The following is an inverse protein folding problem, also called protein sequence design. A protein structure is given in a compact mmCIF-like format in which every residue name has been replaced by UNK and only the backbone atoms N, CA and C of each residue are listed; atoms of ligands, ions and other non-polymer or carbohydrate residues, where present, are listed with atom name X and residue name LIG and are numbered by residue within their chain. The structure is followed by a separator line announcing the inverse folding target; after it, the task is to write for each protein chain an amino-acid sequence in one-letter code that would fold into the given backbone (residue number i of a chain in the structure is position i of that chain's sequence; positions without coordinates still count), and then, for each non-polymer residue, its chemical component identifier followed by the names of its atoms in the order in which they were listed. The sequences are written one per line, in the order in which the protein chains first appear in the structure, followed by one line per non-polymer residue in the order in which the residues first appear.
data_IF_846937579485
#
_entry.id   IF_846937579485
#
_cell.length_a   1.000
_cell.length_b   1.000
_cell.length_c   1.000
_cell.angle_alpha   90.00
_cell.angle_beta   90.00
_cell.angle_gamma   90.00
#
_symmetry.space_group_name_H-M   'P 1'
#
loop_
_entity.id
_entity.type
_entity.pdbx_description
1 polymer ?
#
# COMPACT_ATOMS: atom_id res chain seq x y z
N UNK A 1 33.55 -6.56 -52.73
CA UNK A 1 33.19 -4.90 -53.33
C UNK A 1 31.87 -5.00 -53.14
N UNK A 2 31.29 -4.32 -52.41
CA UNK A 2 30.60 -3.63 -51.05
C UNK A 2 29.73 -3.69 -50.23
N UNK A 3 29.70 -3.41 -48.80
CA UNK A 3 28.80 -3.12 -47.98
C UNK A 3 27.96 -1.72 -48.12
N UNK A 4 26.43 -2.50 -47.68
CA UNK A 4 25.41 -1.46 -47.37
C UNK A 4 24.93 -1.45 -45.73
N UNK A 5 26.11 -1.41 -44.89
CA UNK A 5 25.65 -1.48 -43.48
C UNK A 5 24.25 0.20 -43.22
N UNK A 6 23.22 -0.62 -43.46
CA UNK A 6 21.88 0.27 -42.65
C UNK A 6 22.12 0.84 -41.51
N UNK A 7 23.05 2.05 -41.24
CA UNK A 7 23.14 2.67 -39.88
C UNK A 7 21.97 2.90 -39.67
N UNK A 8 21.58 1.88 -38.44
CA UNK A 8 20.47 2.21 -37.32
C UNK A 8 20.56 3.40 -36.91
N UNK A 9 20.22 4.48 -37.97
CA UNK A 9 19.94 5.76 -37.08
C UNK A 9 18.95 5.86 -35.56
N UNK A 10 19.74 6.19 -34.93
CA UNK A 10 18.67 6.88 -33.78
C UNK A 10 17.55 7.54 -33.89
N UNK A 11 16.41 7.16 -34.51
CA UNK A 11 15.74 8.15 -34.91
C UNK A 11 15.24 8.89 -33.07
N UNK A 12 15.68 10.06 -32.91
CA UNK A 12 15.11 10.77 -31.64
C UNK A 12 13.94 10.46 -31.41
N UNK A 13 13.67 9.79 -30.09
CA UNK A 13 12.37 9.66 -29.68
C UNK A 13 11.32 10.72 -29.77
N UNK A 14 10.43 10.78 -29.97
CA UNK A 14 9.29 11.75 -30.23
C UNK A 14 9.16 12.76 -29.48
N UNK A 15 9.66 13.84 -29.57
CA UNK A 15 9.42 15.04 -28.09
C UNK A 15 8.50 14.79 -27.38
N UNK A 16 8.45 14.77 -26.03
CA UNK A 16 7.50 14.48 -24.94
C UNK A 16 6.82 15.65 -25.11
N UNK A 17 5.24 16.17 -25.48
CA UNK A 17 4.42 17.53 -25.43
C UNK A 17 4.55 17.93 -24.17
N UNK A 18 5.35 19.15 -23.72
CA UNK A 18 4.87 19.92 -22.56
C UNK A 18 3.69 19.52 -21.77
N UNK A 19 1.87 19.02 -22.37
CA UNK A 19 0.94 18.80 -21.88
C UNK A 19 0.88 17.56 -21.41
N UNK A 20 1.72 16.78 -21.61
CA UNK A 20 1.70 15.00 -21.10
C UNK A 20 2.97 15.18 -19.69
N UNK A 21 3.37 16.28 -19.19
CA UNK A 21 4.15 16.39 -18.35
C UNK A 21 2.87 16.84 -17.14
N UNK A 22 2.34 18.06 -17.45
CA UNK A 22 1.33 18.45 -17.07
C UNK A 22 0.44 17.70 -16.47
N UNK A 23 -0.07 16.51 -17.01
CA UNK A 23 -0.68 15.75 -16.82
C UNK A 23 -0.17 15.01 -15.63
N UNK A 24 1.19 14.21 -15.75
CA UNK A 24 1.78 13.79 -14.79
C UNK A 24 2.09 14.38 -13.37
N UNK A 25 2.13 15.16 -13.58
CA UNK A 25 1.99 16.32 -12.12
C UNK A 25 0.94 16.45 -11.26
N UNK A 26 -0.28 16.86 -12.20
CA UNK A 26 -1.44 17.31 -11.75
C UNK A 26 -1.65 15.58 -11.29
N UNK A 27 -1.97 14.73 -12.15
CA UNK A 27 -2.37 13.61 -11.80
C UNK A 27 -1.23 12.62 -10.18
N UNK A 28 0.25 13.17 -9.82
CA UNK A 28 0.76 12.53 -9.31
C UNK A 28 0.26 13.53 -7.77
N UNK A 29 0.03 14.86 -7.70
CA UNK A 29 -0.44 15.48 -7.16
C UNK A 29 -1.94 14.71 -6.62
N UNK A 30 -2.80 15.25 -7.31
CA UNK A 30 -3.88 13.99 -6.81
C UNK A 30 -3.87 12.86 -6.53
N UNK A 31 -2.72 12.12 -6.85
CA UNK A 31 -2.45 10.97 -6.47
C UNK A 31 -2.29 11.00 -4.92
N UNK A 32 -1.58 11.55 -4.67
CA UNK A 32 -0.58 12.32 -3.49
C UNK A 32 -1.57 12.87 -2.34
N UNK A 33 -2.53 13.21 -2.85
CA UNK A 33 -3.72 14.22 -1.77
C UNK A 33 -4.48 13.04 -1.55
N UNK A 34 -5.25 11.97 -2.57
CA UNK A 34 -5.92 10.85 -2.08
C UNK A 34 -5.34 10.26 -1.36
N UNK A 35 -4.24 9.79 -1.30
CA UNK A 35 -2.94 8.67 -0.59
C UNK A 35 -3.21 9.32 1.05
N UNK A 36 -3.19 10.51 1.10
CA UNK A 36 -3.14 11.66 2.71
C UNK A 36 -4.75 11.09 2.89
N UNK A 37 -5.06 11.40 2.27
CA UNK A 37 -7.00 11.70 2.68
C UNK A 37 -7.62 9.87 3.15
N UNK A 38 -6.95 9.21 1.73
CA UNK A 38 -7.48 8.11 2.44
C UNK A 38 -6.85 7.06 3.57
N UNK A 39 -5.81 7.26 3.86
CA UNK A 39 -5.03 6.98 5.06
C UNK A 39 -5.46 7.90 6.71
N UNK A 40 -6.53 8.68 6.39
CA UNK A 40 -6.55 9.61 7.58
C UNK A 40 -6.99 8.97 8.65
N UNK A 41 -7.77 7.92 8.42
CA UNK A 41 -8.41 7.04 10.07
C UNK A 41 -6.80 6.34 10.59
N UNK A 42 -5.78 6.47 9.91
CA UNK A 42 -4.72 5.60 10.76
C UNK A 42 -3.88 6.25 11.73
N UNK A 43 -4.11 7.98 11.97
CA UNK A 43 -3.76 8.40 12.79
C UNK A 43 -5.42 9.56 13.58
N UNK A 44 -6.05 9.42 12.99
CA UNK A 44 -7.12 10.34 13.29
C UNK A 44 -8.33 9.25 13.85
N UNK A 45 -8.15 8.24 13.73
CA UNK A 45 -8.75 6.37 14.85
C UNK A 45 -8.07 6.91 16.30
N UNK A 46 -6.48 7.19 16.59
CA UNK A 46 -6.16 7.31 17.71
C UNK A 46 -7.26 8.05 18.90
N UNK A 47 -7.65 9.16 18.55
CA UNK A 47 -8.14 10.16 19.45
C UNK A 47 -10.24 9.24 19.57
N UNK A 48 -10.58 9.28 18.18
CA UNK A 48 -11.62 8.85 17.50
C UNK A 48 -11.47 7.40 19.01
N UNK A 49 -10.74 5.93 19.14
CA UNK A 49 -10.74 5.25 19.68
C UNK A 49 -11.33 5.79 21.56
N UNK A 50 -10.11 6.84 21.75
CA UNK A 50 -10.85 7.52 22.78
C UNK A 50 -12.08 7.96 23.38
N UNK A 51 -12.59 8.56 22.72
CA UNK A 51 -13.73 9.70 22.35
C UNK A 51 -14.79 8.31 22.39
N UNK A 52 -14.65 7.38 21.51
CA UNK A 52 -15.88 6.38 21.36
C UNK A 52 -16.02 5.02 22.38
N UNK A 53 -15.07 5.18 23.02
CA UNK A 53 -14.54 3.89 23.76
C UNK A 53 -14.52 2.52 23.04
N UNK A 54 -13.29 2.56 21.85
CA UNK A 54 -13.61 1.47 20.96
C UNK A 54 -12.60 0.39 21.76
N UNK A 55 -13.13 -0.76 21.63
CA UNK A 55 -12.09 -2.01 21.60
C UNK A 55 -10.64 -2.29 20.25
N UNK A 56 -9.75 -2.69 20.68
CA UNK A 56 -8.99 -2.64 19.25
C UNK A 56 -8.97 -3.46 18.17
N UNK A 57 -10.70 -4.52 18.19
CA UNK A 57 -11.18 -5.00 16.80
C UNK A 57 -11.72 -3.36 16.58
N UNK A 58 -12.74 -2.85 17.31
CA UNK A 58 -13.51 -1.68 16.37
C UNK A 58 -12.78 -0.80 15.87
N UNK A 59 -11.44 -0.35 16.79
CA UNK A 59 -10.39 0.11 15.80
C UNK A 59 -9.54 -0.26 15.11
N UNK A 60 -9.51 -1.31 14.60
CA UNK A 60 -9.01 -2.04 13.59
C UNK A 60 -10.11 -1.88 12.25
N UNK A 61 -10.98 -2.34 12.69
CA UNK A 61 -12.58 -2.26 11.70
C UNK A 61 -12.42 -0.65 10.98
N UNK A 62 -12.48 0.40 12.08
CA UNK A 62 -12.47 1.79 11.88
C UNK A 62 -11.51 2.08 11.10
N UNK A 63 -9.94 1.90 11.30
CA UNK A 63 -8.50 2.14 10.14
C UNK A 63 -9.19 1.58 9.26
N UNK A 64 -9.23 0.07 8.97
CA UNK A 64 -9.32 -1.22 7.78
C UNK A 64 -10.27 -0.64 6.62
N UNK A 65 -11.59 -0.21 7.22
CA UNK A 65 -12.77 0.19 6.22
C UNK A 65 -12.63 0.82 4.57
N UNK A 66 -11.71 1.67 4.84
CA UNK A 66 -11.55 2.38 3.83
C UNK A 66 -10.28 1.45 3.13
N UNK A 67 -9.73 0.59 3.52
CA UNK A 67 -8.63 -0.12 2.70
C UNK A 67 -9.57 -1.23 2.14
N UNK A 68 -10.75 -1.92 3.04
CA UNK A 68 -11.59 -2.93 1.69
C UNK A 68 -12.32 -2.10 0.62
N UNK A 69 -13.08 -1.03 0.44
CA UNK A 69 -13.11 -0.20 -0.55
C UNK A 69 -12.67 0.26 -1.32
N UNK A 70 -11.44 0.58 -1.20
CA UNK A 70 -10.26 1.07 -1.95
C UNK A 70 -9.94 -0.39 -2.93
N UNK A 71 -10.30 -1.38 -2.76
CA UNK A 71 -9.82 -2.89 -2.98
C UNK A 71 -10.47 -3.10 -3.83
N UNK A 72 -11.88 -2.93 -3.61
CA UNK A 72 -13.02 -3.06 -4.87
C UNK A 72 -12.97 -2.26 -5.58
N UNK A 73 -12.87 -0.91 -5.11
CA UNK A 73 -13.48 -0.20 -6.21
C UNK A 73 -12.31 0.29 -7.50
N UNK A 74 -11.16 -0.76 -7.25
CA UNK A 74 -10.40 -0.17 -7.98
C UNK A 74 -10.68 -1.24 -9.51
N UNK A 75 -11.21 -2.19 -9.10
CA UNK A 75 -12.03 -2.17 -10.99
C UNK A 75 -12.81 -1.91 -11.48
N UNK A 76 -13.90 -1.24 -10.86
CA UNK A 76 -15.11 -0.50 -11.14
C UNK A 76 -14.33 0.74 -11.69
N UNK A 77 -13.24 1.51 -11.05
CA UNK A 77 -13.10 2.84 -11.50
C UNK A 77 -11.91 2.43 -12.93
N UNK A 78 -11.25 1.69 -12.63
CA UNK A 78 -10.54 0.66 -13.97
C UNK A 78 -11.07 1.10 -15.55
N UNK A 79 -12.68 0.48 -14.99
CA UNK A 79 -13.59 0.18 -16.25
C UNK A 79 -14.01 1.78 -16.71
N UNK A 80 -14.57 2.62 -15.83
CA UNK A 80 -14.49 3.82 -16.27
C UNK A 80 -13.64 4.75 -16.49
N UNK A 81 -12.40 4.46 -16.18
CA UNK A 81 -11.25 5.55 -16.71
C UNK A 81 -11.07 5.14 -18.41
N UNK A 82 -11.26 3.65 -18.51
CA UNK A 82 -11.05 3.19 -20.06
C UNK A 82 -12.55 3.62 -21.02
N UNK A 83 -13.86 3.70 -20.06
CA UNK A 83 -15.10 4.11 -20.91
C UNK A 83 -14.90 5.96 -20.92
N UNK A 84 -14.92 6.46 -19.84
CA UNK A 84 -15.48 7.46 -19.84
C UNK A 84 -13.78 8.63 -20.05
N UNK A 85 -12.43 7.92 -19.72
CA UNK A 85 -11.06 8.60 -19.48
C UNK A 85 -11.06 8.78 -18.38
N UNK A 86 -9.54 9.03 -17.98
CA UNK A 86 -9.14 9.11 -16.76
C UNK A 86 -9.38 11.00 -16.42
N UNK A 87 -9.28 11.81 -17.18
CA UNK A 87 -9.91 13.26 -16.40
C UNK A 87 -11.14 13.32 -16.04
N UNK A 88 -12.11 12.70 -16.38
CA UNK A 88 -13.49 12.85 -16.05
C UNK A 88 -13.68 12.44 -14.47
N UNK A 89 -13.20 11.18 -14.43
CA UNK A 89 -13.65 9.74 -13.68
C UNK A 89 -12.40 10.47 -12.33
N UNK A 90 -11.14 10.54 -12.37
CA UNK A 90 -10.49 11.39 -11.51
C UNK A 90 -10.99 12.74 -10.89
N UNK A 91 -11.55 13.31 -11.50
CA UNK A 91 -12.43 15.18 -11.21
C UNK A 91 -13.48 14.28 -10.28
N UNK A 92 -14.77 13.84 -11.09
CA UNK A 92 -15.78 13.05 -9.99
C UNK A 92 -15.21 12.64 -8.94
N UNK A 93 -14.31 11.71 -8.96
CA UNK A 93 -13.91 10.85 -7.86
C UNK A 93 -13.46 12.23 -6.73
N UNK A 94 -12.51 13.05 -7.02
CA UNK A 94 -12.17 13.82 -5.97
C UNK A 94 -13.28 14.71 -5.26
N UNK A 95 -14.65 15.39 -5.86
CA UNK A 95 -15.38 16.14 -5.87
C UNK A 95 -16.55 15.41 -4.85
N UNK A 96 -16.57 13.96 -5.34
CA UNK A 96 -17.75 13.01 -4.58
C UNK A 96 -17.08 12.40 -3.36
N UNK A 97 -15.90 12.15 -3.17
CA UNK A 97 -15.71 11.77 -2.06
C UNK A 97 -15.12 13.15 -1.46
N UNK A 98 -15.30 14.42 -1.19
CA UNK A 98 -14.68 15.47 -0.63
C UNK A 98 -15.85 15.54 0.44
N UNK A 99 -17.39 15.42 -0.08
CA UNK A 99 -18.69 15.47 0.76
C UNK A 99 -18.56 14.20 1.64
N UNK A 100 -18.20 12.85 1.75
CA UNK A 100 -18.56 11.95 3.09
C UNK A 100 -17.10 12.30 3.65
N UNK A 101 -15.97 12.90 3.44
CA UNK A 101 -14.58 13.23 3.85
C UNK A 101 -15.22 14.46 5.28
N UNK A 102 -16.18 15.41 4.47
CA UNK A 102 -16.52 16.66 5.22
C UNK A 102 -17.25 15.87 6.53
N UNK A 103 -18.55 14.98 6.02
CA UNK A 103 -19.66 14.62 6.68
C UNK A 103 -18.23 13.63 8.31
N UNK A 104 -17.84 13.55 7.65
CA UNK A 104 -16.68 12.74 9.32
C UNK A 104 -16.37 13.73 10.54
N UNK A 105 -16.95 15.46 10.09
CA UNK A 105 -16.43 15.81 11.52
C UNK A 105 -17.62 15.99 11.89
N UNK A 106 -19.17 15.51 11.51
CA UNK A 106 -20.56 15.64 12.10
C UNK A 106 -20.81 14.17 12.81
N UNK A 107 -19.73 12.87 12.36
CA UNK A 107 -20.11 11.66 13.06
C UNK A 107 -19.64 11.70 14.33
N UNK A 108 -20.65 10.56 15.03
CA UNK A 108 -20.50 10.75 16.72
C UNK A 108 -20.45 9.14 17.18
N UNK A 109 -20.72 8.59 16.26
CA UNK A 109 -21.16 6.88 16.55
C UNK A 109 -20.13 6.05 15.53
N UNK A 110 -19.65 5.06 16.16
CA UNK A 110 -18.71 4.18 15.06
C UNK A 110 -19.49 3.83 13.67
N UNK A 111 -20.80 3.43 13.62
CA UNK A 111 -21.27 3.43 12.37
C UNK A 111 -20.96 3.50 10.91
N UNK A 112 -21.59 5.44 11.91
CA UNK A 112 -21.36 6.71 11.03
C UNK A 112 -19.46 6.91 9.80
N UNK A 113 -18.77 6.40 11.31
CA UNK A 113 -17.35 6.47 10.46
C UNK A 113 -17.06 5.57 9.64
N UNK A 114 -17.92 3.87 9.82
CA UNK A 114 -17.73 3.18 9.04
C UNK A 114 -18.38 3.20 7.52
N UNK A 115 -19.92 4.07 7.66
CA UNK A 115 -20.67 4.11 6.57
C UNK A 115 -19.84 5.47 5.44
N UNK A 116 -19.32 5.91 6.60
CA UNK A 116 -17.95 7.26 5.53
C UNK A 116 -17.16 6.58 5.29
N UNK A 117 -16.12 5.97 5.95
CA UNK A 117 -14.87 5.19 5.33
C UNK A 117 -15.22 4.14 4.18
N UNK A 118 -16.16 3.90 3.74
CA UNK A 118 -16.54 3.07 2.92
C UNK A 118 -16.17 4.08 1.19
N UNK A 119 -16.87 5.44 1.62
CA UNK A 119 -17.03 6.11 0.95
C UNK A 119 -15.51 6.81 0.81
N UNK A 120 -14.84 7.11 1.61
CA UNK A 120 -13.30 7.36 1.70
C UNK A 120 -11.91 6.24 0.71
N UNK A 121 -12.84 5.18 0.50
CA UNK A 121 -11.52 3.98 0.23
C UNK A 121 -11.58 4.48 -1.63
N UNK A 122 -13.27 4.73 -1.73
CA UNK A 122 -12.82 5.46 -3.13
C UNK A 122 -11.84 5.78 -3.77
N UNK A 123 -11.72 6.60 -2.61
CA UNK A 123 -10.04 7.71 -3.06
C UNK A 123 -9.31 6.97 -2.89
N UNK A 124 -8.58 5.93 -2.22
CA UNK A 124 -7.55 4.71 -2.36
C UNK A 124 -7.86 4.14 -3.41
N UNK A 125 -9.02 3.89 -4.42
CA UNK A 125 -8.70 3.41 -5.81
C UNK A 125 -8.55 4.48 -6.85
N UNK A 126 -7.91 5.60 -7.18
CA UNK A 126 -7.77 6.62 -7.59
C UNK A 126 -6.13 6.08 -8.25
N UNK A 127 -5.14 5.21 -7.78
CA UNK A 127 -4.36 4.49 -8.41
C UNK A 127 -4.95 3.71 -10.23
N UNK A 128 -5.81 3.35 -9.63
CA UNK A 128 -6.44 2.43 -10.88
C UNK A 128 -6.73 3.50 -12.17
N UNK A 129 -6.85 4.87 -11.67
CA UNK A 129 -7.76 5.58 -12.82
C UNK A 129 -6.35 6.55 -13.13
N UNK A 130 -5.02 6.85 -12.28
CA UNK A 130 -4.45 7.69 -12.90
C UNK A 130 -3.45 6.72 -13.81
N UNK A 131 -3.18 5.57 -13.04
CA UNK A 131 -2.27 4.97 -14.04
C UNK A 131 -2.41 4.52 -15.45
N UNK A 132 -3.12 4.18 -16.18
CA UNK A 132 -3.61 3.79 -17.39
C UNK A 132 -3.94 5.46 -18.09
N UNK A 133 -4.32 6.95 -17.34
CA UNK A 133 -4.40 7.77 -17.94
C UNK A 133 -3.18 8.27 -18.11
N UNK A 134 -2.08 8.55 -17.17
CA UNK A 134 -0.91 8.60 -17.36
C UNK A 134 0.02 7.94 -18.23
N UNK A 135 -0.12 6.69 -18.67
CA UNK A 135 1.11 5.84 -19.13
C UNK A 135 0.26 6.21 -20.65
N UNK A 136 -1.16 6.21 -21.46
CA UNK A 136 -1.40 7.14 -22.43
C UNK A 136 -0.85 8.07 -23.22
N UNK A 137 -0.35 9.07 -22.33
CA UNK A 137 0.59 9.97 -22.65
C UNK A 137 2.01 9.87 -22.85
N UNK A 138 2.97 8.72 -22.38
CA UNK A 138 4.09 8.85 -22.92
C UNK A 138 4.30 7.96 -23.53
N UNK A 139 4.99 7.93 -24.66
CA UNK A 139 5.64 6.51 -25.30
C UNK A 139 6.29 5.45 -24.41
N UNK A 140 6.23 3.94 -25.26
CA UNK A 140 6.73 2.99 -24.06
C UNK A 140 8.50 3.35 -23.70
N UNK A 141 8.84 3.78 -24.29
CA UNK A 141 10.24 3.79 -23.26
C UNK A 141 11.04 4.51 -22.70
N UNK A 142 9.57 5.44 -22.16
CA UNK A 142 9.38 6.56 -20.92
C UNK A 142 8.34 6.93 -19.98
N UNK A 143 7.67 5.41 -20.40
CA UNK A 143 6.01 5.19 -19.28
C UNK A 143 7.04 4.07 -18.02
N UNK A 144 8.05 3.90 -18.07
CA UNK A 144 8.28 3.88 -16.91
C UNK A 144 8.98 4.86 -15.69
N UNK A 145 9.52 5.55 -16.54
CA UNK A 145 9.65 7.19 -15.61
C UNK A 145 8.40 7.61 -15.06
N UNK A 146 7.64 7.97 -16.00
CA UNK A 146 6.28 8.56 -15.87
C UNK A 146 5.46 7.36 -14.68
N UNK A 147 4.97 6.48 -14.76
CA UNK A 147 4.60 5.27 -14.05
C UNK A 147 5.18 5.38 -12.66
N UNK A 148 6.71 5.84 -12.42
CA UNK A 148 7.62 5.96 -11.40
C UNK A 148 7.60 7.24 -10.40
N UNK A 149 7.35 8.14 -11.20
CA UNK A 149 6.90 9.58 -10.77
C UNK A 149 5.07 9.53 -10.57
N UNK A 150 4.49 8.84 -11.07
CA UNK A 150 2.86 9.04 -10.69
C UNK A 150 2.86 8.35 -9.34
N UNK A 151 3.62 7.21 -9.17
CA UNK A 151 3.65 6.17 -8.18
C UNK A 151 4.06 7.09 -6.78
N UNK A 152 5.17 8.08 -6.96
CA UNK A 152 5.88 8.17 -5.94
C UNK A 152 4.66 9.06 -4.97
N UNK A 153 3.13 9.81 -5.51
CA UNK A 153 1.91 10.18 -4.86
C UNK A 153 1.80 8.83 -3.66
N UNK A 154 1.95 7.76 -3.45
CA UNK A 154 1.99 6.92 -2.68
C UNK A 154 2.72 7.64 -1.29
N UNK A 155 3.95 8.51 -1.77
CA UNK A 155 4.17 9.24 -0.40
C UNK A 155 3.32 9.78 0.29
N UNK A 156 2.16 10.53 0.20
CA UNK A 156 0.79 11.17 0.76
C UNK A 156 0.55 10.09 1.90
N UNK A 157 0.84 8.92 1.99
CA UNK A 157 0.46 8.20 3.80
C UNK A 157 1.83 8.58 4.46
N UNK A 158 2.86 9.10 4.23
CA UNK A 158 4.02 9.59 4.77
C UNK A 158 3.67 11.66 5.52
N UNK A 159 2.97 11.92 4.48
CA UNK A 159 2.15 13.49 4.65
C UNK A 159 1.38 13.40 5.57
N UNK A 160 0.40 12.18 5.84
CA UNK A 160 -0.32 12.38 6.56
C UNK A 160 0.01 11.98 8.02
N UNK A 161 0.76 11.13 8.49
CA UNK A 161 1.66 11.13 9.55
C UNK A 161 2.46 12.25 9.85
N UNK A 162 2.36 13.33 9.07
CA UNK A 162 3.56 14.61 9.54
C UNK A 162 1.97 15.75 9.92
N UNK A 163 1.29 15.64 8.90
CA UNK A 163 0.31 16.79 8.67
C UNK A 163 -1.05 16.29 9.74
N UNK A 164 -1.42 15.38 9.84
CA UNK A 164 -3.07 14.75 11.16
C UNK A 164 -2.48 15.27 12.41
N UNK A 165 -1.10 14.55 12.73
CA UNK A 165 -0.87 14.92 14.07
C UNK A 165 -1.27 16.28 15.22
N UNK A 166 -0.31 17.22 13.47
CA UNK A 166 -0.35 18.62 13.81
C UNK A 166 -1.72 19.30 13.89
N UNK A 167 -2.20 18.97 12.63
CA UNK A 167 -3.53 19.55 12.54
C UNK A 167 -4.67 19.39 13.87
N UNK A 168 -4.70 17.59 14.10
CA UNK A 168 -4.98 16.98 15.43
C UNK A 168 -4.38 17.77 16.89
N UNK A 169 -3.06 18.66 16.76
CA UNK A 169 -2.93 18.59 18.48
C UNK A 169 -3.21 21.00 18.46
N UNK A 170 -3.57 21.08 16.99
CA UNK A 170 -3.61 22.70 16.95
C UNK A 170 -5.26 22.90 17.03
N UNK A 171 -5.86 21.72 16.53
CA UNK A 171 -6.96 22.28 16.26
C UNK A 171 -8.22 21.50 17.00
N UNK A 172 -7.97 20.37 17.18
CA UNK A 172 -8.85 18.65 17.29
C UNK A 172 -8.86 17.98 16.15
N UNK A 173 -9.81 17.19 16.48
CA UNK A 173 -9.77 15.97 15.20
C UNK A 173 -11.03 16.29 14.21
N UNK A 174 -11.52 17.31 14.54
CA UNK A 174 -12.84 17.47 13.71
C UNK A 174 -12.63 18.47 12.41
N UNK A 175 -11.79 19.11 12.82
CA UNK A 175 -10.61 19.78 11.63
C UNK A 175 -10.28 19.41 10.25
N UNK A 176 -9.77 18.26 10.94
CA UNK A 176 -8.79 17.43 10.07
C UNK A 176 -9.91 16.91 8.92
N UNK A 177 -10.63 16.37 8.56
CA UNK A 177 -11.77 15.78 7.63
C UNK A 177 -12.15 16.92 6.80
N UNK A 178 -12.40 18.36 7.50
CA UNK A 178 -12.63 19.50 7.02
C UNK A 178 -11.34 20.00 6.25
N UNK A 179 -10.37 20.31 6.50
CA UNK A 179 -9.30 20.46 5.36
C UNK A 179 -8.22 19.58 4.68
N UNK A 180 -8.96 18.31 4.82
CA UNK A 180 -8.95 17.06 4.06
C UNK A 180 -10.08 17.35 2.46
N UNK A 181 -11.28 17.35 3.12
CA UNK A 181 -12.22 17.94 2.23
C UNK A 181 -12.19 18.90 1.24
N UNK A 182 -11.65 20.46 1.59
CA UNK A 182 -10.77 21.29 0.79
C UNK A 182 -9.98 21.10 0.28
N UNK A 183 -9.15 20.19 0.81
CA UNK A 183 -8.03 20.32 -0.40
C UNK A 183 -8.13 19.15 -1.50
N UNK A 184 -8.90 17.95 -1.33
CA UNK A 184 -9.85 17.39 -2.47
C UNK A 184 -10.45 17.88 -3.64
N UNK A 185 -11.19 18.87 -2.76
CA UNK A 185 -11.90 19.80 -3.85
C UNK A 185 -10.91 20.70 -4.80
N UNK A 186 -10.12 21.73 -4.16
CA UNK A 186 -9.08 22.23 -4.12
C UNK A 186 -7.89 21.82 -5.45
N UNK A 187 -7.82 20.01 -5.33
CA UNK A 187 -7.39 19.50 -6.15
C UNK A 187 -8.06 18.92 -7.33
N UNK A 188 -8.96 18.95 -7.40
CA UNK A 188 -10.12 18.61 -8.05
C UNK A 188 -10.17 19.68 -8.60
N UNK A 189 -9.97 20.98 -8.87
CA UNK A 189 -9.99 22.25 -9.47
C UNK A 189 -8.50 22.19 -10.38
N UNK A 190 -7.49 22.07 -9.47
CA UNK A 190 -6.16 22.06 -10.04
C UNK A 190 -5.86 20.89 -11.14
N UNK A 191 -6.55 19.63 -11.08
CA UNK A 191 -6.64 18.62 -11.89
C UNK A 191 -7.28 19.07 -12.85
N UNK A 192 -8.79 19.39 -12.83
CA UNK A 192 -9.24 19.72 -14.08
C UNK A 192 -8.37 20.92 -15.15
N UNK A 193 -8.06 21.64 -14.77
CA UNK A 193 -7.41 22.84 -15.23
C UNK A 193 -6.16 22.38 -15.71
N UNK A 194 -4.89 21.47 -14.80
CA UNK A 194 -3.79 21.39 -15.41
C UNK A 194 -4.01 20.20 -16.29
N UNK A 195 -5.11 19.03 -16.13
CA UNK A 195 -4.96 18.04 -16.97
C UNK A 195 -5.79 17.84 -18.35
N UNK A 196 -5.47 17.04 -19.17
CA UNK A 196 -6.27 16.80 -20.58
C UNK A 196 -7.02 16.04 -20.86
N UNK A 197 -7.51 15.72 -21.81
CA UNK A 197 -8.44 14.74 -22.25
C UNK A 197 -7.77 13.82 -22.36
N UNK A 198 -8.20 12.18 -22.00
CA UNK A 198 -7.60 11.60 -22.18
C UNK A 198 -7.68 10.55 -24.05
N UNK A 199 -6.78 10.62 -24.69
CA UNK A 199 -6.11 9.99 -25.58
C UNK A 199 -7.48 8.93 -25.91
N UNK A 200 -7.11 7.74 -25.51
CA UNK A 200 -7.70 6.52 -25.05
C UNK A 200 -9.04 6.12 -24.30
N UNK A 201 -9.95 7.38 -24.24
CA UNK A 201 -11.58 7.31 -24.11
C UNK A 201 -12.31 6.64 -24.79
N UNK A 202 -12.89 5.56 -24.63
CA UNK A 202 -13.41 4.59 -25.38
C UNK A 202 -12.97 3.49 -25.38
N UNK A 203 -11.88 3.55 -25.28
CA UNK A 203 -11.07 2.20 -26.54
C UNK A 203 -11.40 0.95 -26.14
N UNK A 204 -11.87 0.34 -25.37
CA UNK A 204 -12.24 -0.84 -24.26
C UNK A 204 -14.05 -1.48 -24.41
N UNK A 205 -13.72 -2.22 -24.84
CA UNK A 205 -15.43 -2.93 -24.91
C UNK A 205 -15.31 -4.45 -24.43
N UNK A 206 -14.64 -4.63 -23.57
CA UNK A 206 -14.13 -5.61 -22.72
C UNK A 206 -15.07 -6.36 -21.56
N UNK A 207 -15.67 -7.56 -21.78
CA UNK A 207 -16.52 -8.34 -20.68
C UNK A 207 -15.52 -8.68 -19.39
N UNK A 208 -16.28 -7.94 -18.39
CA UNK A 208 -15.43 -8.16 -17.10
C UNK A 208 -15.85 -9.70 -16.70
N UNK A 209 -16.64 -10.63 -16.92
CA UNK A 209 -16.91 -11.88 -16.68
C UNK A 209 -15.53 -12.71 -17.42
N UNK A 210 -15.22 -12.30 -18.10
CA UNK A 210 -13.69 -13.21 -19.15
C UNK A 210 -12.82 -12.88 -18.36
N UNK A 211 -12.89 -11.81 -17.75
CA UNK A 211 -11.22 -11.84 -16.45
C UNK A 211 -11.43 -12.46 -15.34
N UNK A 212 -12.43 -13.44 -14.98
CA UNK A 212 -12.35 -14.23 -13.83
C UNK A 212 -12.20 -15.47 -14.77
N UNK A 213 -11.77 -15.39 -15.55
CA UNK A 213 -11.42 -17.24 -15.99
C UNK A 213 -9.72 -17.25 -15.28
N UNK A 214 -8.77 -16.69 -15.21
CA UNK A 214 -7.84 -16.39 -14.82
C UNK A 214 -7.52 -16.67 -13.09
N UNK A 215 -8.21 -16.71 -12.77
CA UNK A 215 -9.11 -17.26 -11.43
C UNK A 215 -8.67 -18.67 -10.99
N UNK A 216 -8.87 -19.52 -12.57
CA UNK A 216 -8.67 -20.85 -12.62
C UNK A 216 -6.99 -21.34 -12.59
N UNK A 217 -6.24 -20.48 -12.66
CA UNK A 217 -4.70 -20.82 -12.59
C UNK A 217 -4.08 -20.44 -11.03
N UNK A 218 -3.55 -21.46 -10.47
CA UNK A 218 -3.23 -21.96 -9.06
C UNK A 218 -2.09 -20.52 -9.30
N UNK A 219 -1.12 -20.80 -10.26
CA UNK A 219 -0.09 -19.82 -9.93
C UNK A 219 -0.47 -17.88 -9.29
N UNK A 220 -1.92 -18.21 -9.94
CA UNK A 220 -2.62 -16.57 -9.89
C UNK A 220 -2.73 -16.20 -8.11
N UNK A 221 -3.04 -17.45 -7.52
CA UNK A 221 -3.49 -17.18 -5.75
C UNK A 221 -2.43 -17.69 -4.84
N UNK A 222 -1.50 -18.04 -5.97
CA UNK A 222 0.20 -17.62 -5.37
C UNK A 222 0.64 -16.30 -4.80
N UNK A 223 0.37 -15.35 -6.42
CA UNK A 223 0.76 -14.05 -6.38
C UNK A 223 -0.06 -13.14 -5.29
N UNK A 224 -1.40 -14.09 -5.78
CA UNK A 224 -2.54 -13.22 -4.81
C UNK A 224 -2.17 -13.31 -2.68
N UNK A 225 -1.32 -14.22 -2.53
CA UNK A 225 -0.98 -14.63 -0.88
C UNK A 225 0.23 -13.44 -1.30
N UNK A 226 1.40 -13.41 -1.87
CA UNK A 226 2.37 -12.72 -1.81
C UNK A 226 1.98 -11.36 -1.42
N UNK A 227 1.04 -11.17 -2.24
CA UNK A 227 0.99 -9.45 -2.52
C UNK A 227 -0.10 -9.35 -1.22
N UNK A 228 -1.17 -10.29 -1.11
CA UNK A 228 -1.39 -9.66 0.78
C UNK A 228 -0.60 -9.61 1.38
N UNK A 229 0.29 -9.98 1.77
CA UNK A 229 1.04 -10.13 2.89
C UNK A 229 2.25 -8.96 2.89
N UNK A 230 2.45 -8.45 1.61
CA UNK A 230 3.71 -7.10 1.27
C UNK A 230 2.74 -6.22 1.37
N UNK A 231 1.71 -6.56 0.61
CA UNK A 231 0.87 -4.98 0.40
C UNK A 231 0.01 -4.97 1.42
N UNK A 232 -0.62 -6.18 2.07
CA UNK A 232 -1.53 -5.87 3.26
C UNK A 232 -1.03 -5.83 4.30
N UNK A 233 -0.15 -6.63 4.34
CA UNK A 233 1.11 -6.06 5.90
C UNK A 233 1.85 -5.31 6.10
N UNK A 234 2.06 -4.36 4.69
CA UNK A 234 2.79 -3.19 4.60
C UNK A 234 1.48 -2.23 5.36
N UNK A 235 0.34 -2.08 4.59
CA UNK A 235 -1.10 -1.08 4.86
C UNK A 235 -1.35 -1.44 6.49
N UNK A 236 -1.93 -2.80 6.89
CA UNK A 236 -1.98 -3.02 8.20
C UNK A 236 -0.93 -2.32 8.93
N UNK A 237 0.65 -2.67 9.18
CA UNK A 237 0.95 -1.99 10.02
C UNK A 237 0.87 -0.57 9.67
N UNK A 238 1.25 0.10 8.54
CA UNK A 238 1.14 1.51 8.73
C UNK A 238 -0.11 2.29 9.50
N UNK A 239 -1.03 1.41 9.63
CA UNK A 239 -2.44 2.23 10.06
C UNK A 239 -2.15 1.84 12.01
N UNK A 240 -1.20 1.21 11.94
CA UNK A 240 -1.31 0.02 13.53
C UNK A 240 0.27 0.63 14.30
N UNK A 241 1.21 1.09 13.47
CA UNK A 241 2.75 1.26 13.74
C UNK A 241 2.14 3.18 14.98
N UNK A 242 1.40 3.63 14.51
CA UNK A 242 0.99 5.01 15.26
C UNK A 242 0.56 4.66 16.73
N UNK A 243 -0.32 3.95 16.62
CA UNK A 243 -1.07 3.30 17.75
C UNK A 243 -0.13 2.96 18.77
N UNK A 244 0.59 1.83 18.41
CA UNK A 244 1.24 0.83 19.00
C UNK A 244 2.74 1.37 19.62
N UNK A 245 3.12 2.53 18.87
CA UNK A 245 4.36 3.63 19.71
C UNK A 245 3.66 4.05 20.86
N UNK A 246 2.32 4.93 20.31
CA UNK A 246 1.69 5.62 21.47
C UNK A 246 1.79 5.33 22.86
N UNK A 247 0.80 3.53 23.04
CA UNK A 247 0.38 2.86 23.97
C UNK A 247 1.62 1.97 24.46
N UNK A 248 2.73 1.37 23.14
CA UNK A 248 3.78 0.58 23.58
C UNK A 248 4.66 1.60 24.40
N UNK A 249 4.87 2.57 23.58
CA UNK A 249 6.32 3.15 24.32
C UNK A 249 6.36 4.86 25.06
N UNK A 250 4.81 4.94 25.22
CA UNK A 250 4.34 5.81 26.00
C UNK A 250 4.78 7.29 25.30
N UNK A 251 4.87 7.51 23.96
CA UNK A 251 5.01 8.54 23.35
C UNK A 251 4.07 9.40 22.55
N UNK A 252 3.78 10.57 22.49
CA UNK A 252 3.16 11.71 21.97
C UNK A 252 2.51 10.87 20.65
N UNK A 253 1.67 11.22 20.55
CA UNK A 253 1.01 10.80 18.78
C UNK A 253 2.19 11.45 17.79
N UNK A 254 2.06 12.89 17.99
CA UNK A 254 3.15 13.33 16.95
C UNK A 254 4.24 12.80 16.82
N UNK A 255 5.16 12.27 18.02
CA UNK A 255 5.98 11.73 17.89
C UNK A 255 6.07 10.13 17.55
N UNK A 256 5.11 10.03 17.96
CA UNK A 256 4.76 8.54 17.14
C UNK A 256 4.48 8.15 15.91
N UNK A 257 3.56 9.10 15.42
CA UNK A 257 3.67 9.07 14.10
C UNK A 257 4.58 9.35 12.91
N UNK A 258 5.68 10.23 13.58
CA UNK A 258 6.51 10.66 13.11
C UNK A 258 7.48 9.49 12.82
N UNK A 259 7.72 8.54 13.79
CA UNK A 259 8.70 7.31 13.68
C UNK A 259 8.11 6.24 12.83
N UNK A 260 6.76 6.46 12.82
CA UNK A 260 6.14 5.61 12.22
C UNK A 260 5.67 6.01 10.01
N UNK A 261 6.20 7.04 10.17
CA UNK A 261 6.43 7.63 9.13
C UNK A 261 7.93 7.04 8.60
N UNK A 262 8.72 6.45 9.52
CA UNK A 262 10.10 6.12 8.82
C UNK A 262 9.51 4.71 8.68
N UNK A 263 8.59 3.70 8.79
CA UNK A 263 8.15 3.02 7.82
C UNK A 263 7.84 2.96 6.88
N UNK A 264 6.71 4.12 6.81
CA UNK A 264 5.75 4.20 5.29
C UNK A 264 6.71 4.86 4.17
N UNK A 265 7.62 5.93 4.44
CA UNK A 265 8.22 6.45 3.23
C UNK A 265 9.21 5.39 2.76
N UNK A 266 9.95 4.32 3.03
CA UNK A 266 10.65 3.83 2.31
C UNK A 266 9.76 2.76 1.29
N UNK A 267 8.86 2.37 1.99
CA UNK A 267 7.59 2.04 1.20
C UNK A 267 7.07 2.31 -0.39
N UNK A 268 6.78 3.99 0.17
CA UNK A 268 6.56 4.53 -1.44
C UNK A 268 8.16 4.85 -2.08
N UNK A 269 9.13 4.96 -1.67
CA UNK A 269 10.14 5.59 -2.24
C UNK A 269 11.37 4.15 -2.64
N UNK A 270 11.13 3.48 -2.36
CA UNK A 270 12.05 2.10 -2.49
C UNK A 270 11.32 0.99 -3.21
N UNK A 271 10.18 1.35 -3.30
CA UNK A 271 9.07 0.33 -4.47
C UNK A 271 10.11 0.23 -5.73
N UNK A 272 10.47 1.61 -6.17
CA UNK A 272 11.17 1.76 -7.95
C UNK A 272 12.47 0.60 -7.92
N UNK A 273 13.47 1.06 -6.58
CA UNK A 273 14.60 0.01 -6.21
C UNK A 273 14.35 -1.21 -6.33
N UNK A 274 12.91 -1.74 -5.62
CA UNK A 274 12.65 -3.50 -5.55
C UNK A 274 12.43 -3.38 -7.25
N UNK A 275 12.01 -2.82 -7.84
CA UNK A 275 11.76 -3.17 -9.43
C UNK A 275 13.08 -3.07 -10.20
N UNK A 276 13.96 -2.89 -9.94
CA UNK A 276 15.13 -2.93 -10.28
C UNK A 276 15.91 -3.55 -10.23
N UNK A 277 15.98 -4.22 -8.50
CA UNK A 277 16.44 -5.13 -7.86
C UNK A 277 15.73 -6.75 -8.65
N UNK A 278 14.89 -6.43 -8.94
CA UNK A 278 14.01 -7.76 -9.50
C UNK A 278 14.28 -8.03 -10.86
N UNK A 279 14.04 -6.99 -11.49
CA UNK A 279 14.93 -6.74 -12.72
C UNK A 279 16.44 -7.38 -13.12
N UNK A 280 17.08 -7.11 -12.25
CA UNK A 280 18.63 -7.50 -11.90
C UNK A 280 18.56 -9.14 -11.86
N UNK A 281 17.86 -9.43 -10.58
CA UNK A 281 17.96 -10.61 -9.89
C UNK A 281 17.04 -11.53 -9.86
N UNK A 282 15.96 -11.39 -10.49
CA UNK A 282 15.11 -12.13 -10.95
C UNK A 282 14.03 -11.72 -9.85
N UNK A 283 12.19 -11.45 -9.82
CA UNK A 283 11.22 -11.85 -9.21
C UNK A 283 11.76 -12.59 -7.72
N UNK A 284 11.89 -13.89 -8.09
CA UNK A 284 11.89 -14.83 -6.90
C UNK A 284 12.85 -14.56 -5.88
N UNK A 285 14.28 -14.52 -6.44
CA UNK A 285 15.35 -14.29 -5.38
C UNK A 285 14.84 -12.92 -4.46
N UNK A 286 14.32 -12.09 -5.11
CA UNK A 286 14.35 -11.11 -4.38
C UNK A 286 12.77 -11.10 -3.09
N UNK A 287 11.71 -11.77 -3.44
CA UNK A 287 10.95 -12.14 -2.93
C UNK A 287 11.21 -13.02 -1.52
N UNK A 288 12.43 -13.96 -1.82
CA UNK A 288 13.01 -14.99 -1.06
C UNK A 288 13.72 -14.38 0.01
N UNK A 289 14.20 -13.91 -0.78
CA UNK A 289 15.30 -12.92 0.64
C UNK A 289 14.30 -11.99 1.27
N UNK A 290 13.86 -11.13 0.35
CA UNK A 290 12.59 -10.17 1.12
C UNK A 290 11.87 -10.89 2.66
N UNK A 291 11.02 -12.41 2.28
CA UNK A 291 10.33 -12.36 3.38
C UNK A 291 11.51 -13.13 4.18
N UNK A 292 12.61 -13.96 4.04
CA UNK A 292 13.41 -14.52 5.37
C UNK A 292 13.80 -13.11 5.91
N UNK A 293 13.98 -11.59 5.45
CA UNK A 293 14.41 -10.36 6.51
C UNK A 293 13.02 -9.77 7.23
N UNK A 294 12.17 -10.06 6.35
CA UNK A 294 11.02 -9.72 7.03
C UNK A 294 10.45 -10.77 8.90
N UNK A 295 10.73 -11.85 8.25
CA UNK A 295 10.57 -13.28 9.31
C UNK A 295 11.59 -12.90 10.36
N UNK A 296 12.87 -12.26 9.87
CA UNK A 296 13.53 -12.06 11.37
C UNK A 296 13.22 -10.61 11.87
N UNK A 297 12.93 -9.58 11.31
CA UNK A 297 12.30 -8.85 11.88
C UNK A 297 10.76 -8.81 12.72
N UNK A 298 10.26 -9.56 11.80
CA UNK A 298 8.84 -9.96 12.88
C UNK A 298 9.07 -10.79 13.86
N UNK A 299 10.15 -11.75 13.70
CA UNK A 299 10.29 -12.12 15.22
C UNK A 299 11.04 -11.41 16.20
N UNK A 300 11.73 -10.67 15.95
CA UNK A 300 12.69 -9.69 16.90
C UNK A 300 11.65 -9.17 17.43
N UNK A 301 10.26 -8.61 16.84
CA UNK A 301 9.52 -7.84 16.61
C UNK A 301 8.34 -8.40 18.01
N UNK A 302 8.20 -9.71 17.53
CA UNK A 302 7.19 -10.09 18.26
C UNK A 302 7.23 -10.52 19.53
N UNK A 303 8.66 -10.83 20.55
CA UNK A 303 8.67 -10.92 21.87
C UNK A 303 8.41 -9.55 22.78
N UNK A 304 7.27 -10.14 23.44
CA UNK A 304 6.46 -8.96 23.96
C UNK A 304 7.70 -8.43 25.42
N UNK A 305 7.41 -7.37 26.01
CA UNK A 305 8.43 -6.86 27.70
C UNK A 305 8.60 -7.39 28.30
N UNK A 306 9.46 -8.60 28.61
CA UNK A 306 9.77 -9.59 30.02
C UNK A 306 10.60 -9.36 30.52
N UNK A 307 10.35 -9.48 32.12
CA UNK A 307 11.40 -9.25 33.41
C UNK A 307 11.23 -10.91 33.28
N UNK A 308 12.71 -11.17 33.39
CA UNK A 308 13.07 -12.82 33.34
C UNK A 308 13.73 -13.20 35.00
N UNK A 309 13.05 -13.16 36.28
CA UNK A 309 13.85 -13.34 37.51
C UNK A 309 14.36 -14.77 37.47
N UNK A 310 15.66 -14.74 37.72
CA UNK A 310 16.86 -15.67 38.23
C UNK A 310 16.73 -15.93 39.55
N UNK A 311 16.58 -17.12 40.27
CA UNK A 311 16.72 -17.31 41.49
C UNK A 311 18.44 -17.68 41.76
N UNK A 312 18.90 -16.73 42.00
CA UNK A 312 20.58 -17.59 42.09
C UNK A 312 21.15 -17.70 43.45
N UNK A 313 22.34 -18.52 43.61
CA UNK A 313 22.84 -18.66 44.63
C UNK A 313 22.89 -17.41 45.55
N UNK A 314 23.67 -16.02 45.17
CA UNK A 314 24.11 -15.21 45.83
C UNK A 314 22.81 -14.06 45.19
N UNK A 315 21.66 -14.64 45.06
CA UNK A 315 20.70 -13.51 45.02
C UNK A 315 19.65 -13.65 43.83
N UNK A 316 18.84 -12.43 44.00
CA UNK A 316 17.96 -12.52 42.87
C UNK A 316 18.38 -11.74 41.37
N UNK A 317 18.59 -12.22 40.64
CA UNK A 317 18.75 -11.44 39.65
C UNK A 317 17.73 -11.76 38.06
N UNK A 318 17.90 -10.66 37.80
CA UNK A 318 16.99 -10.30 36.89
C UNK A 318 17.47 -9.51 35.43
N UNK A 319 16.68 -9.88 34.58
CA UNK A 319 17.17 -9.96 33.09
C UNK A 319 15.16 -9.51 32.63
N UNK A 320 16.04 -7.72 31.88
CA UNK A 320 14.40 -7.38 31.14
C UNK A 320 14.67 -7.68 29.79
N UNK A 321 14.34 -7.95 28.92
CA UNK A 321 14.09 -8.15 28.05
C UNK A 321 12.84 -7.62 27.15
N UNK A 322 13.71 -6.41 26.87
CA UNK A 322 12.31 -5.82 25.73
C UNK A 322 13.22 -4.80 24.15
N UNK A 323 12.35 -4.96 23.22
CA UNK A 323 12.88 -4.02 22.22
C UNK A 323 13.01 -2.58 22.50
N UNK A 324 13.94 -2.22 22.35
CA UNK A 324 14.09 -0.53 22.63
C UNK A 324 13.97 0.17 21.56
N UNK A 325 13.22 1.22 21.65
CA UNK A 325 12.83 2.26 20.85
C UNK A 325 13.30 2.22 19.33
N UNK A 326 14.89 2.76 19.51
CA UNK A 326 15.74 2.12 18.24
C UNK A 326 15.73 1.34 17.35
N UNK A 327 15.73 0.48 18.24
CA UNK A 327 15.75 -0.89 17.80
C UNK A 327 14.19 -1.30 17.26
N UNK A 328 13.24 -0.68 17.27
CA UNK A 328 11.81 -1.11 16.93
C UNK A 328 11.38 -0.14 15.97
N UNK A 329 12.14 1.11 15.84
CA UNK A 329 12.79 1.92 14.82
C UNK A 329 13.15 1.40 13.53
N UNK A 330 14.18 0.73 13.14
CA UNK A 330 15.25 0.26 12.55
C UNK A 330 14.69 -1.41 11.74
N UNK A 331 13.89 -1.85 12.90
CA UNK A 331 13.33 -2.95 12.49
C UNK A 331 12.07 -3.11 11.69
N UNK A 332 11.42 -1.83 11.89
CA UNK A 332 10.10 -1.57 11.21
C UNK A 332 10.92 -1.05 9.91
N UNK A 333 11.46 0.20 9.70
CA UNK A 333 12.17 0.39 8.37
C UNK A 333 12.74 -0.38 7.67
N UNK A 334 13.28 -1.31 8.25
CA UNK A 334 13.86 -2.98 7.37
C UNK A 334 12.41 -3.08 6.58
N UNK A 335 11.85 -3.72 7.54
CA UNK A 335 10.47 -4.81 7.11
C UNK A 335 9.38 -3.90 6.24
N UNK A 336 9.36 -2.33 6.38
CA UNK A 336 8.72 -1.31 5.55
C UNK A 336 9.36 -1.38 4.31
N UNK A 337 10.93 -1.31 3.93
CA UNK A 337 11.72 -1.55 2.92
C UNK A 337 11.81 -2.74 2.42
N UNK A 338 11.61 -3.79 2.78
CA UNK A 338 11.46 -5.41 2.40
C UNK A 338 9.81 -5.50 1.92
N UNK A 339 8.84 -5.05 2.60
CA UNK A 339 7.43 -4.88 1.96
C UNK A 339 7.52 -3.95 0.72
N UNK A 340 8.14 -2.84 0.41
CA UNK A 340 8.25 -2.13 -0.66
C UNK A 340 8.69 -3.11 -1.86
N UNK A 341 9.83 -3.68 -1.40
CA UNK A 341 10.76 -4.81 -2.37
C UNK A 341 9.77 -5.81 -2.99
N UNK A 342 8.96 -6.78 -2.04
CA UNK A 342 7.90 -7.85 -2.52
C UNK A 342 6.64 -7.05 -3.13
N UNK A 343 6.36 -5.70 -2.59
CA UNK A 343 5.16 -5.38 -3.77
C UNK A 343 5.95 -5.29 -5.21
N UNK A 344 7.04 -5.08 -5.22
CA UNK A 344 7.38 -4.17 -6.84
C UNK A 344 7.95 -6.04 -7.22
N UNK A 345 8.21 -7.14 -6.70
CA UNK A 345 8.72 -7.97 -7.13
C UNK A 345 7.59 -9.18 -7.61
N UNK A 346 6.35 -8.92 -6.79
CA UNK A 346 4.98 -9.33 -7.51
C UNK A 346 4.23 -8.50 -8.53
N UNK A 347 4.77 -7.95 -8.70
CA UNK A 347 4.01 -6.81 -10.19
C UNK A 347 4.61 -7.40 -11.32
N UNK A 348 6.01 -7.96 -11.12
CA UNK A 348 7.14 -8.38 -12.16
C UNK A 348 6.47 -9.34 -12.57
N UNK A 349 6.57 -10.31 -11.36
CA UNK A 349 6.05 -11.77 -11.58
C UNK A 349 4.56 -11.93 -12.35
N UNK A 350 3.81 -11.22 -12.18
CA UNK A 350 2.64 -11.10 -12.94
C UNK A 350 2.70 -10.72 -14.13
N UNK A 351 3.91 -9.64 -14.61
CA UNK A 351 4.13 -9.21 -15.93
C UNK A 351 5.12 -10.49 -16.71
N UNK A 352 5.76 -11.23 -16.07
CA UNK A 352 6.56 -12.03 -16.66
C UNK A 352 5.47 -13.54 -16.91
N UNK A 353 4.85 -13.73 -15.79
CA UNK A 353 4.29 -15.35 -15.85
C UNK A 353 2.72 -14.92 -16.83
N UNK A 354 2.29 -13.46 -16.73
CA UNK A 354 0.88 -13.75 -17.35
C UNK A 354 0.77 -12.11 -18.14
N UNK A 355 1.74 -12.00 -19.87
CA UNK A 355 1.78 -10.90 -20.20
C UNK A 355 0.41 -10.91 -21.40
N UNK A 356 -0.21 -11.77 -21.27
CA UNK A 356 -1.38 -11.58 -22.08
C UNK A 356 -2.37 -10.82 -21.38
N UNK A 357 -2.46 -10.84 -19.87
CA UNK A 357 -4.04 -10.91 -19.13
C UNK A 357 -3.38 -9.89 -18.44
N UNK A 358 -2.55 -9.31 -18.04
CA UNK A 358 -1.12 -8.39 -16.94
C UNK A 358 -2.33 -7.73 -16.30
N UNK A 359 -3.01 -6.91 -16.63
CA UNK A 359 -4.58 -6.02 -16.35
C UNK A 359 -5.33 -6.63 -15.68
N UNK A 360 -5.93 -7.93 -15.82
CA UNK A 360 -6.58 -8.46 -14.79
C UNK A 360 -5.89 -9.14 -13.69
N UNK A 361 -4.94 -9.88 -14.11
CA UNK A 361 -4.00 -10.58 -13.00
C UNK A 361 -3.55 -9.60 -12.03
N UNK A 362 -2.98 -8.36 -12.71
CA UNK A 362 -2.83 -6.87 -11.43
C UNK A 362 -3.83 -6.73 -10.39
N UNK A 363 -5.47 -6.43 -10.95
CA UNK A 363 -6.60 -6.00 -10.59
C UNK A 363 -6.91 -7.03 -9.47
N UNK A 364 -6.42 -8.24 -9.92
CA UNK A 364 -7.06 -9.58 -9.13
C UNK A 364 -6.44 -9.15 -8.00
N UNK A 365 -5.04 -9.58 -8.04
CA UNK A 365 -3.75 -9.97 -6.61
C UNK A 365 -3.57 -8.55 -6.33
N UNK A 366 -3.99 -7.40 -6.49
CA UNK A 366 -3.99 -5.89 -6.32
C UNK A 366 -5.43 -6.21 -4.83
N UNK A 367 -6.69 -6.42 -5.62
CA UNK A 367 -8.02 -6.82 -4.84
C UNK A 367 -7.24 -7.80 -3.79
N UNK A 368 -6.71 -9.14 -3.45
CA UNK A 368 -6.12 -9.85 -2.33
C UNK A 368 -5.40 -9.25 -1.80
N UNK A 369 -4.33 -8.20 -2.01
CA UNK A 369 -3.75 -7.23 -1.40
C UNK A 369 -4.66 -6.30 -0.65
N UNK A 370 -5.58 -5.99 -1.07
CA UNK A 370 -6.09 -4.76 -0.28
C UNK A 370 -7.25 -5.54 0.78
N UNK A 371 -7.62 -6.51 0.49
CA UNK A 371 -8.13 -7.50 1.39
C UNK A 371 -7.28 -8.20 2.83
N UNK A 372 -5.93 -8.23 2.44
CA UNK A 372 -5.20 -8.39 3.45
C UNK A 372 -5.03 -7.12 4.15
N UNK A 373 -5.28 -5.95 3.54
CA UNK A 373 -4.85 -4.27 4.34
C UNK A 373 -5.95 -4.47 4.94
N UNK A 374 -7.63 -5.16 4.73
CA UNK A 374 -8.49 -4.77 5.27
C UNK A 374 -9.14 -5.96 6.88
N UNK A 375 -8.43 -7.13 6.37
CA UNK A 375 -8.22 -8.32 7.40
C UNK A 375 -7.40 -7.90 8.38
N UNK A 376 -6.30 -7.58 8.19
CA UNK A 376 -5.06 -8.16 9.17
C UNK A 376 -5.25 -6.50 10.43
N UNK A 377 -6.10 -5.54 10.26
CA UNK A 377 -5.90 -4.82 11.48
C UNK A 377 -7.02 -5.31 12.38
N UNK A 378 -8.27 -5.90 11.78
CA UNK A 378 -9.46 -6.29 12.57
C UNK A 378 -8.59 -7.55 12.94
N UNK A 379 -7.91 -8.79 12.98
CA UNK A 379 -7.31 -9.49 13.39
C UNK A 379 -6.36 -9.33 14.89
N UNK A 380 -5.04 -8.02 14.25
CA UNK A 380 -4.48 -7.60 14.96
C UNK A 380 -5.16 -6.81 16.02
N UNK A 381 -6.06 -6.48 15.94
CA UNK A 381 -7.56 -5.95 17.58
C UNK A 381 -8.34 -7.48 18.07
N UNK A 382 -8.63 -8.08 17.16
CA UNK A 382 -8.92 -9.39 17.48
C UNK A 382 -7.76 -9.98 18.82
N UNK A 383 -6.82 -10.13 18.40
CA UNK A 383 -5.62 -10.77 18.74
C UNK A 383 -5.27 -9.61 20.26
N UNK A 384 -4.95 -8.84 20.28
CA UNK A 384 -4.65 -7.94 21.44
C UNK A 384 -5.64 -7.93 22.42
N UNK A 385 -7.06 -8.12 22.09
CA UNK A 385 -8.57 -8.46 22.84
C UNK A 385 -8.34 -9.32 23.86
N UNK A 386 -8.19 -10.16 22.93
CA UNK A 386 -7.78 -11.82 23.79
C UNK A 386 -7.23 -12.20 24.28
N UNK A 387 -5.96 -12.05 23.66
CA UNK A 387 -4.24 -12.16 23.85
C UNK A 387 -3.81 -10.93 25.51
N UNK A 388 -4.48 -9.96 25.14
CA UNK A 388 -3.97 -9.20 25.94
C UNK A 388 -2.14 -8.83 25.91
N UNK A 389 -1.75 -9.00 24.72
CA UNK A 389 -0.38 -9.30 24.31
C UNK A 389 -0.41 -8.38 23.27
N UNK A 390 0.40 -7.19 23.42
CA UNK A 390 -0.05 -5.97 22.43
C UNK A 390 1.25 -6.27 20.93
N UNK A 391 2.04 -7.10 21.48
CA UNK A 391 2.96 -7.60 20.40
C UNK A 391 2.53 -8.72 19.39
N UNK A 392 0.98 -9.24 19.80
CA UNK A 392 0.56 -10.45 18.79
C UNK A 392 0.37 -10.07 17.55
N UNK A 393 0.31 -8.57 16.78
CA UNK A 393 0.45 -8.47 15.88
C UNK A 393 1.68 -8.63 14.84
N UNK A 394 2.65 -8.56 15.23
CA UNK A 394 3.97 -8.74 15.44
C UNK A 394 3.82 -10.71 14.95
N UNK A 395 3.41 -11.42 15.91
CA UNK A 395 3.92 -12.44 16.41
C UNK A 395 2.56 -13.28 14.90
N UNK A 396 1.60 -12.53 14.65
CA UNK A 396 0.58 -13.50 13.20
C UNK A 396 1.57 -13.20 12.39
N UNK A 397 1.92 -11.97 12.18
CA UNK A 397 2.59 -11.67 10.71
C UNK A 397 3.92 -12.48 10.63
N UNK A 398 4.65 -13.11 11.40
CA UNK A 398 5.54 -14.15 11.74
C UNK A 398 5.11 -15.23 11.24
N UNK A 399 4.30 -16.00 11.72
CA UNK A 399 3.44 -16.91 11.54
C UNK A 399 2.95 -16.97 10.04
N UNK A 400 2.29 -15.99 9.01
CA UNK A 400 2.34 -16.07 7.96
C UNK A 400 2.79 -15.74 7.11
N UNK A 401 4.28 -14.87 7.17
CA UNK A 401 5.24 -14.77 6.42
C UNK A 401 6.05 -16.36 6.25
N UNK A 402 6.16 -17.23 7.90
CA UNK A 402 6.46 -18.25 8.21
C UNK A 402 5.79 -19.60 6.73
N UNK A 403 4.70 -19.56 6.71
CA UNK A 403 3.28 -20.04 5.67
C UNK A 403 3.56 -19.60 4.51
N UNK A 404 3.88 -18.66 4.11
CA UNK A 404 4.40 -18.32 2.94
C UNK A 404 5.53 -18.59 2.44
N UNK A 405 7.31 -18.69 3.36
CA UNK A 405 7.79 -19.44 2.98
C UNK A 405 8.01 -20.81 2.63
N UNK A 406 6.95 -21.43 3.56
CA UNK A 406 6.91 -23.02 3.18
C UNK A 406 6.23 -22.93 1.98
N UNK A 407 5.60 -22.49 1.43
CA UNK A 407 4.60 -22.20 0.57
C UNK A 407 5.50 -21.96 -1.08
N UNK A 408 6.62 -21.06 -0.73
CA UNK A 408 7.16 -20.59 -1.81
C UNK A 408 8.52 -21.81 -1.87
N UNK A 409 8.92 -22.51 -1.35
CA UNK A 409 9.85 -23.67 -1.05
C UNK A 409 9.26 -25.08 -1.82
N UNK A 410 7.79 -25.32 -1.64
CA UNK A 410 7.64 -26.02 -1.92
C UNK A 410 6.84 -26.27 -3.47
N UNK A 411 6.67 -25.11 -3.36
CA UNK A 411 6.10 -24.68 -4.55
C UNK A 411 7.26 -24.47 -6.04
N UNK A 412 8.27 -23.69 -5.70
CA UNK A 412 9.54 -23.85 -6.63
C UNK A 412 10.63 -24.25 -6.17
N UNK A 413 11.13 -24.55 -4.94
CA UNK A 413 12.27 -25.25 -4.64
C UNK A 413 12.25 -26.58 -5.06
N UNK A 414 11.11 -26.99 -4.54
CA UNK A 414 11.03 -29.31 -4.77
C UNK A 414 10.70 -28.65 -6.25
N UNK A 415 10.38 -28.19 -6.98
CA UNK A 415 9.86 -28.71 -8.34
C UNK A 415 10.96 -27.86 -9.70
N UNK A 416 12.37 -27.27 -8.95
CA UNK A 416 13.17 -27.45 -10.11
C UNK A 416 14.20 -28.40 -10.11
N UNK A 417 13.91 -28.98 -11.31
CA UNK A 417 14.76 -29.79 -11.85
C UNK A 417 16.09 -30.09 -11.45
N UNK A 418 16.47 -30.92 -10.57
CA UNK A 418 18.01 -31.37 -9.85
C UNK A 418 18.92 -31.18 -11.19
N UNK A 419 18.51 -31.50 -12.46
CA UNK A 419 19.30 -31.64 -13.66
C UNK A 419 19.21 -30.65 -14.81
N UNK A 420 20.03 -29.75 -15.12
CA UNK A 420 19.73 -29.03 -16.29
C UNK A 420 19.33 -29.42 -17.59
N UNK A 421 17.54 -29.83 -17.55
CA UNK A 421 17.17 -30.18 -18.86
C UNK A 421 15.91 -28.68 -19.00
N UNK A 422 15.86 -27.99 -20.59
CA UNK A 422 15.31 -26.73 -20.42
C UNK A 422 13.81 -27.17 -20.51
N UNK A 423 12.80 -26.13 -20.12
CA UNK A 423 11.55 -26.61 -20.39
C UNK A 423 11.18 -26.70 -21.65
N UNK A 424 10.00 -27.68 -21.76
CA UNK A 424 9.19 -27.92 -23.22
C UNK A 424 8.54 -27.17 -23.45
#
# INVERSE_FOLDING_TARGET
MGSRHGSGAFDPAPAIPARAWSVLFASTLAFLVCFVVWMMFGVLGVPLREDLHLNSTQFGLLTSTPVLTGALMRLPLGAWTDRFGGRIVMTVLLVVCSVPVYGVSYANALWQFLLIGLFLGCVGASFAVGTPYVARFFPPRRRGLAMGVFGAGTVGAAVNLFVTPLLLAAYGWRVVPRVYALALVVTAAVFWFASAPDPGAGAHKGSWVDSFKVLRDPRVWKLCQYYSITFGGFTALSLWIPQYLKNGYGMSLVAASAFAAGFSLPGSVLRALGGALADRYGAHAVTWWGLWVAWICLFLLSYPPTDLVIHTIDGTATLRLHVPLAAFVVLTFVLGAVFAFGMASTFKYVADDFPNNMGVVTGIVGLAGGLGGFLLPIIFGALVDLLRVRSTCFMFLYGIVWVSLILLYLAEIRRAPVTGAPPR
#
